data_IF_411759602189
#
_entry.id   IF_411759602189
#
_cell.length_a   1.000
_cell.length_b   1.000
_cell.length_c   1.000
_cell.angle_alpha   90.00
_cell.angle_beta   90.00
_cell.angle_gamma   90.00
#
_symmetry.space_group_name_H-M   'P 1'
#
loop_
_entity.id
_entity.type
_entity.pdbx_description
1 polymer ?
#
# COMPACT_ATOMS: atom_id res chain seq x y z
N UNK A 1 15.55 -8.06 -2.58
CA UNK A 1 15.60 -7.65 -1.62
C UNK A 1 14.70 -8.48 -0.86
N UNK A 2 14.45 -8.77 0.85
CA UNK A 2 13.12 -8.99 1.11
C UNK A 2 12.15 -8.18 1.48
N UNK A 3 10.84 -8.82 1.53
CA UNK A 3 9.67 -7.75 2.12
C UNK A 3 10.15 -7.35 3.27
N UNK A 4 10.57 -7.94 4.46
CA UNK A 4 10.66 -7.08 5.54
C UNK A 4 11.87 -5.99 5.35
N UNK A 5 13.16 -6.37 4.13
CA UNK A 5 14.20 -5.30 3.96
C UNK A 5 13.77 -4.00 3.41
N UNK A 6 12.68 -4.25 2.09
CA UNK A 6 11.89 -3.49 1.58
C UNK A 6 10.79 -2.11 2.83
N UNK A 7 10.31 -3.15 3.50
CA UNK A 7 9.07 -2.29 4.06
C UNK A 7 9.98 -1.89 5.74
N UNK A 8 10.83 -2.23 5.84
CA UNK A 8 11.78 -1.73 7.14
C UNK A 8 11.12 -0.60 7.63
N UNK A 9 11.02 0.87 7.36
CA UNK A 9 10.55 1.81 8.03
C UNK A 9 9.08 1.53 8.38
N UNK A 10 8.24 1.10 7.71
CA UNK A 10 6.98 0.82 8.03
C UNK A 10 6.65 0.01 8.93
N UNK A 11 7.11 -1.29 8.56
CA UNK A 11 7.31 -2.34 9.90
C UNK A 11 7.44 -1.95 11.23
N UNK A 12 8.60 -0.79 10.81
CA UNK A 12 8.77 0.20 12.48
C UNK A 12 7.62 0.71 12.91
N UNK A 13 6.56 1.35 12.27
CA UNK A 13 5.35 2.11 12.75
C UNK A 13 4.68 1.40 12.72
N UNK A 14 4.08 0.33 11.95
CA UNK A 14 2.87 -0.85 12.57
C UNK A 14 3.08 -1.92 12.50
N UNK A 15 4.06 -2.87 12.66
CA UNK A 15 4.26 -3.74 12.80
C UNK A 15 4.57 -5.00 11.41
N UNK A 16 5.23 -6.05 11.58
CA UNK A 16 5.47 -6.94 10.95
C UNK A 16 4.04 -7.55 10.26
N UNK A 17 2.84 -8.14 11.21
CA UNK A 17 1.88 -8.57 11.43
C UNK A 17 0.99 -7.72 10.44
N UNK A 18 0.81 -6.41 10.47
CA UNK A 18 -0.01 -5.27 9.83
C UNK A 18 0.62 -5.19 8.45
N UNK A 19 1.86 -5.39 8.40
CA UNK A 19 3.05 -5.01 7.22
C UNK A 19 2.03 -6.65 6.41
N UNK A 20 2.29 -7.72 6.25
CA UNK A 20 1.62 -8.59 6.21
C UNK A 20 0.25 -8.91 5.61
N UNK A 21 -0.51 -8.26 6.25
CA UNK A 21 -1.87 -8.18 6.14
C UNK A 21 -2.21 -7.21 5.19
N UNK A 22 -1.31 -6.16 4.71
CA UNK A 22 -1.88 -5.41 3.58
C UNK A 22 -1.52 -5.59 1.89
N UNK A 23 -0.53 -6.71 2.21
CA UNK A 23 -0.60 -7.49 0.68
C UNK A 23 -1.62 -8.34 0.69
N UNK A 24 -2.49 -8.48 1.53
CA UNK A 24 -4.02 -9.15 1.13
C UNK A 24 -4.72 -8.23 1.30
N UNK A 25 -4.78 -6.85 0.97
CA UNK A 25 -5.44 -5.99 1.28
C UNK A 25 -6.10 -5.66 -0.21
N UNK A 26 -7.74 -5.49 -1.02
CA UNK A 26 -7.51 -4.84 -2.01
C UNK A 26 -8.22 -3.95 -1.87
N UNK A 27 -8.21 -2.31 -3.06
CA UNK A 27 -8.73 -1.41 -2.34
C UNK A 27 -9.52 -0.45 -4.20
N UNK A 28 -10.66 -0.40 -4.43
CA UNK A 28 -10.53 0.58 -5.69
C UNK A 28 -10.85 1.89 -5.53
N UNK A 29 -9.77 2.69 -6.32
CA UNK A 29 -9.85 4.29 -6.24
C UNK A 29 -10.86 4.45 -7.59
N UNK A 30 -11.82 5.54 -7.28
CA UNK A 30 -13.00 5.60 -8.24
C UNK A 30 -12.67 7.05 -8.41
N UNK A 31 -12.35 7.76 -9.46
CA UNK A 31 -11.84 8.76 -9.87
C UNK A 31 -10.36 9.15 -10.04
N UNK A 32 -9.47 8.91 -10.70
CA UNK A 32 -8.04 9.06 -10.67
C UNK A 32 -7.57 10.54 -11.15
N UNK A 33 -8.41 11.28 -10.71
CA UNK A 33 -8.03 12.69 -11.05
C UNK A 33 -6.63 13.00 -9.98
N UNK A 34 -6.50 14.28 -9.68
CA UNK A 34 -5.45 14.88 -8.56
C UNK A 34 -5.84 14.47 -7.34
N UNK A 35 -7.03 13.93 -6.73
CA UNK A 35 -7.19 13.35 -5.50
C UNK A 35 -7.00 11.82 -5.61
N UNK A 36 -7.42 10.89 -6.98
CA UNK A 36 -7.22 9.73 -6.82
C UNK A 36 -6.04 9.38 -6.91
N UNK A 37 -5.38 10.09 -8.32
CA UNK A 37 -3.70 9.82 -8.32
C UNK A 37 -2.85 9.66 -7.18
N UNK A 38 -2.92 10.69 -6.84
CA UNK A 38 -1.84 11.17 -4.87
C UNK A 38 -2.08 10.00 -4.24
N UNK A 39 -3.84 9.87 -3.79
CA UNK A 39 -3.88 8.71 -3.25
C UNK A 39 -3.36 7.34 -4.04
N UNK A 40 -3.29 7.17 -4.95
CA UNK A 40 -3.22 5.95 -5.79
C UNK A 40 -1.56 5.66 -5.31
N UNK A 41 -1.17 6.25 -5.57
CA UNK A 41 0.71 6.70 -5.52
C UNK A 41 1.26 6.45 -3.51
N UNK A 42 0.27 7.04 -3.10
CA UNK A 42 0.63 7.08 -1.49
C UNK A 42 0.04 5.75 -0.87
N UNK A 43 -1.08 5.06 -1.25
CA UNK A 43 -1.42 3.52 -0.55
C UNK A 43 -0.56 2.77 -1.48
N UNK A 44 0.05 2.47 -2.83
CA UNK A 44 1.14 1.56 -3.65
C UNK A 44 1.99 1.44 -2.95
N UNK A 45 2.76 2.57 -2.76
CA UNK A 45 3.80 3.20 -1.85
C UNK A 45 3.71 2.44 -0.38
N UNK A 46 2.99 1.71 0.57
CA UNK A 46 2.58 1.06 1.87
C UNK A 46 2.58 -0.63 1.31
N UNK A 47 2.38 -0.91 0.56
CA UNK A 47 2.34 -2.08 0.41
C UNK A 47 0.73 -3.08 0.23
N UNK A 48 -0.01 -2.14 0.04
CA UNK A 48 -1.30 -2.87 -0.68
C UNK A 48 -1.27 -3.77 -1.98
N UNK A 49 -1.94 -5.16 -1.99
CA UNK A 49 -1.50 -6.11 -2.94
C UNK A 49 -2.39 -5.59 -4.29
N UNK A 50 -3.40 -5.02 -3.94
CA UNK A 50 -4.35 -4.76 -4.98
C UNK A 50 -4.95 -3.46 -5.39
N UNK A 51 -4.77 -2.36 -6.58
CA UNK A 51 -5.71 -1.65 -6.69
C UNK A 51 -6.49 -1.06 -7.89
N UNK A 52 -7.45 -1.26 -7.77
CA UNK A 52 -7.96 -1.04 -8.95
C UNK A 52 -8.23 0.43 -9.34
N UNK A 53 -7.60 1.41 -10.05
CA UNK A 53 -7.98 2.25 -10.66
C UNK A 53 -9.16 2.42 -11.76
N UNK A 54 -10.54 3.42 -11.08
CA UNK A 54 -11.44 2.99 -12.34
C UNK A 54 -11.55 5.01 -12.29
#
# INVERSE_FOLDING_TARGET
MSMEAYFHRQIQLWGEETQKSLQKREIAIIGCGGLGSSLGIALGSTGIGTIHLV
#
